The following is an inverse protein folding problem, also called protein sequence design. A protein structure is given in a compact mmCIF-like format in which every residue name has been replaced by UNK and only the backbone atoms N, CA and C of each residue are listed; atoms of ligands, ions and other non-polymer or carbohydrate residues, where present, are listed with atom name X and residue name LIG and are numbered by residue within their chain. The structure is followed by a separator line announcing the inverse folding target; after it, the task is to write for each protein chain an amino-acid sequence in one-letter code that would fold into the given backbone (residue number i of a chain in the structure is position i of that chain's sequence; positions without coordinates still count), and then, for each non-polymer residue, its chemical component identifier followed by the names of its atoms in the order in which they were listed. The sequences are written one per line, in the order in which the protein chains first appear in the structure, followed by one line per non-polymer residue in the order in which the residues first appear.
data_IF_759766745967
#
_entry.id   IF_759766745967
#
_cell.length_a   1.000
_cell.length_b   1.000
_cell.length_c   1.000
_cell.angle_alpha   90.00
_cell.angle_beta   90.00
_cell.angle_gamma   90.00
#
_symmetry.space_group_name_H-M   'P 1'
#
loop_
_entity.id
_entity.type
_entity.pdbx_description
1 polymer ?
#
# COMPACT_ATOMS: atom_id res chain seq x y z
N UNK A 1 17.08 -26.20 -24.93
CA UNK A 1 16.79 -24.82 -24.01
C UNK A 1 15.94 -24.63 -23.25
N UNK A 2 16.29 -25.07 -21.85
CA UNK A 2 15.49 -24.36 -20.92
C UNK A 2 15.14 -23.40 -20.48
N UNK A 3 14.57 -22.53 -20.92
CA UNK A 3 14.49 -20.91 -20.62
C UNK A 3 13.60 -20.90 -18.83
N UNK A 4 14.43 -21.22 -18.02
CA UNK A 4 13.75 -21.09 -16.39
C UNK A 4 13.08 -19.21 -16.76
N UNK A 5 12.03 -19.14 -16.29
CA UNK A 5 11.57 -18.01 -16.29
C UNK A 5 12.41 -17.29 -15.33
N UNK A 6 12.79 -15.89 -15.75
CA UNK A 6 13.67 -15.56 -14.95
C UNK A 6 13.10 -15.45 -13.12
N UNK A 7 14.17 -15.56 -12.27
CA UNK A 7 14.02 -15.91 -10.85
C UNK A 7 12.89 -14.93 -10.36
N UNK A 8 12.60 -14.11 -11.06
CA UNK A 8 11.50 -13.01 -10.18
C UNK A 8 10.68 -12.81 -8.34
N UNK A 9 10.75 -14.20 -8.29
CA UNK A 9 10.60 -14.46 -6.69
C UNK A 9 11.94 -14.65 -6.23
N UNK A 10 13.34 -14.26 -6.50
CA UNK A 10 14.52 -13.50 -5.96
C UNK A 10 14.62 -12.84 -6.36
N UNK A 11 14.29 -12.11 -7.19
CA UNK A 11 14.67 -10.43 -7.51
C UNK A 11 14.99 -9.47 -6.43
N UNK A 12 14.16 -9.71 -5.01
CA UNK A 12 14.21 -8.43 -4.50
C UNK A 12 14.08 -9.38 -2.87
N UNK A 13 14.91 -8.62 -2.12
CA UNK A 13 14.68 -8.94 -0.55
C UNK A 13 14.43 -7.70 -0.27
N UNK A 14 13.67 -8.09 0.59
CA UNK A 14 12.48 -7.13 1.13
C UNK A 14 12.45 -7.03 2.84
N UNK A 15 11.97 -6.06 3.83
CA UNK A 15 12.07 -6.34 4.92
C UNK A 15 11.16 -5.03 5.47
N UNK A 16 10.52 -4.55 6.54
CA UNK A 16 9.23 -3.47 6.56
C UNK A 16 10.08 -3.25 8.72
N UNK A 17 9.64 -3.00 8.78
CA UNK A 17 9.98 -1.93 10.67
C UNK A 17 9.48 -0.80 10.69
N UNK A 18 8.87 -0.73 11.75
CA UNK A 18 7.94 0.61 11.87
C UNK A 18 8.19 0.85 13.82
N UNK A 19 8.35 2.31 13.92
CA UNK A 19 9.01 2.47 15.27
C UNK A 19 8.25 3.64 15.62
N UNK A 20 7.89 3.45 16.88
CA UNK A 20 7.12 4.75 17.46
C UNK A 20 7.82 5.76 18.00
N UNK A 21 9.23 5.76 18.09
CA UNK A 21 9.90 6.91 18.44
C UNK A 21 10.01 7.25 19.77
N UNK A 22 11.13 8.05 20.65
CA UNK A 22 10.66 8.42 21.91
C UNK A 22 9.95 9.27 22.35
N UNK A 23 9.11 10.31 21.43
CA UNK A 23 8.70 11.54 21.76
C UNK A 23 6.92 11.14 21.52
N UNK A 24 6.46 10.13 20.48
CA UNK A 24 4.90 9.92 20.46
C UNK A 24 4.91 9.30 21.26
N UNK A 25 3.03 9.09 21.91
CA UNK A 25 2.39 8.17 22.89
C UNK A 25 1.43 7.14 21.42
N UNK A 26 1.52 7.49 20.43
CA UNK A 26 1.53 6.33 19.43
C UNK A 26 2.06 6.33 18.20
N UNK A 27 2.24 5.24 17.52
CA UNK A 27 2.99 5.40 15.93
C UNK A 27 1.80 5.73 14.79
N UNK A 28 1.53 6.45 14.50
CA UNK A 28 1.10 6.74 13.52
C UNK A 28 1.43 6.55 11.65
N UNK A 29 2.52 5.93 11.65
CA UNK A 29 3.19 5.22 10.69
C UNK A 29 2.49 3.76 10.19
N UNK A 30 2.50 3.60 8.90
CA UNK A 30 1.90 2.07 8.31
C UNK A 30 2.37 2.18 7.10
N UNK A 31 2.73 0.52 7.12
CA UNK A 31 3.29 0.01 5.80
C UNK A 31 2.12 -1.13 5.21
N UNK A 32 2.29 -1.23 4.34
CA UNK A 32 2.08 -2.51 3.30
C UNK A 32 3.37 -3.51 2.09
N UNK A 33 3.12 -4.78 2.03
CA UNK A 33 3.99 -5.62 1.42
C UNK A 33 3.22 -6.25 0.48
N UNK A 34 3.13 -6.27 -0.68
CA UNK A 34 1.98 -7.30 -1.52
C UNK A 34 3.24 -7.40 -2.26
N UNK A 35 3.38 -8.69 -2.07
CA UNK A 35 4.31 -10.15 -3.10
C UNK A 35 3.38 -10.33 -4.20
N UNK A 36 3.60 -10.18 -5.29
CA UNK A 36 3.17 -11.01 -6.51
C UNK A 36 3.64 -12.75 -6.09
N UNK A 37 2.47 -13.22 -6.26
CA UNK A 37 2.65 -14.88 -5.99
C UNK A 37 2.71 -15.54 -7.09
N UNK A 38 2.35 -14.85 -8.29
CA UNK A 38 2.70 -15.95 -9.77
C UNK A 38 3.33 -14.80 -10.55
N UNK A 39 3.80 -15.57 -11.89
CA UNK A 39 4.76 -15.20 -12.82
C UNK A 39 3.56 -13.81 -13.47
N UNK A 40 2.71 -14.48 -14.10
CA UNK A 40 1.43 -13.28 -14.22
C UNK A 40 0.98 -11.87 -13.61
N UNK A 41 0.87 -12.18 -12.76
CA UNK A 41 0.77 -10.99 -11.66
C UNK A 41 2.03 -10.24 -11.43
N UNK A 42 3.21 -10.88 -10.97
CA UNK A 42 4.40 -9.80 -11.08
C UNK A 42 4.43 -9.14 -12.18
N UNK A 43 4.36 -10.17 -13.75
CA UNK A 43 4.35 -9.67 -14.98
C UNK A 43 3.55 -8.34 -15.03
N UNK A 44 2.21 -8.10 -14.49
CA UNK A 44 1.47 -7.37 -14.99
C UNK A 44 1.66 -6.16 -13.92
N UNK A 45 1.79 -6.51 -12.54
CA UNK A 45 1.41 -5.59 -11.47
C UNK A 45 2.33 -5.42 -10.27
N UNK A 46 3.57 -6.26 -10.78
CA UNK A 46 4.52 -5.89 -10.17
C UNK A 46 4.45 -6.80 -8.49
N UNK A 47 5.45 -6.66 -7.58
CA UNK A 47 5.66 -6.47 -5.90
C UNK A 47 5.01 -4.81 -6.03
N UNK A 48 4.17 -4.40 -4.61
CA UNK A 48 3.67 -3.26 -4.20
C UNK A 48 4.31 -3.31 -2.95
N UNK A 49 4.81 -1.89 -2.72
CA UNK A 49 5.17 -1.80 -1.09
C UNK A 49 4.90 -0.06 -0.73
N UNK A 50 4.06 0.11 0.37
CA UNK A 50 3.61 1.45 0.72
C UNK A 50 4.27 1.42 1.59
N UNK A 51 4.09 2.98 1.95
CA UNK A 51 4.83 3.44 3.37
C UNK A 51 3.61 4.46 3.43
N UNK A 52 2.86 4.82 4.49
CA UNK A 52 2.45 6.31 5.24
C UNK A 52 2.38 6.58 6.27
N UNK A 53 3.03 7.98 6.29
CA UNK A 53 2.44 8.76 7.82
C UNK A 53 1.57 9.29 8.23
N UNK A 54 0.63 9.19 9.22
CA UNK A 54 -0.39 9.64 9.47
C UNK A 54 -0.64 10.76 9.90
N UNK A 55 -0.77 11.45 9.44
CA UNK A 55 -0.96 13.32 10.27
C UNK A 55 -2.32 13.07 10.64
N UNK A 56 -2.24 13.67 12.05
CA UNK A 56 -3.58 13.88 12.55
C UNK A 56 -3.11 13.84 14.37
N UNK A 57 -4.22 14.36 15.04
CA UNK A 57 -4.52 14.22 16.55
C UNK A 57 -4.92 12.76 16.65
N UNK A 58 -3.67 11.98 17.26
CA UNK A 58 -3.19 10.79 17.35
C UNK A 58 -4.43 9.84 17.03
N UNK A 59 -5.63 9.34 17.41
CA UNK A 59 -6.37 8.29 16.49
C UNK A 59 -6.73 8.57 15.21
N UNK A 60 -6.72 9.94 14.72
CA UNK A 60 -6.66 10.60 13.31
C UNK A 60 -6.05 10.21 12.35
N UNK A 61 -4.62 9.91 12.78
CA UNK A 61 -3.42 10.44 12.04
C UNK A 61 -3.43 8.96 11.42
N UNK A 62 -3.19 8.03 13.03
CA UNK A 62 -3.21 6.13 13.12
C UNK A 62 -4.41 5.71 11.58
N UNK A 63 -5.72 6.15 11.82
CA UNK A 63 -7.35 6.01 11.38
C UNK A 63 -6.35 6.01 9.58
N UNK A 64 -6.09 7.09 9.32
CA UNK A 64 -5.75 8.13 7.82
C UNK A 64 -4.76 6.86 7.10
N UNK A 65 -3.75 6.62 8.06
CA UNK A 65 -2.64 5.65 7.66
C UNK A 65 -3.10 4.33 7.28
N UNK A 66 -3.21 3.73 8.15
CA UNK A 66 -3.99 2.17 8.60
C UNK A 66 -4.99 2.41 6.62
N UNK A 67 -5.61 3.12 6.77
CA UNK A 67 -6.77 3.58 5.36
C UNK A 67 -5.75 3.37 4.59
N UNK A 68 -5.22 4.14 4.28
CA UNK A 68 -4.32 4.20 3.01
C UNK A 68 -3.73 2.64 2.52
N UNK A 69 -3.13 1.95 3.67
CA UNK A 69 -1.78 0.80 3.21
C UNK A 69 -2.99 -0.25 3.40
N UNK A 70 -4.28 -0.43 3.39
CA UNK A 70 -5.46 -1.41 3.34
C UNK A 70 -6.30 -1.14 1.75
N UNK A 71 -6.18 0.16 1.66
CA UNK A 71 -7.25 0.76 0.91
C UNK A 71 -6.36 0.55 -0.73
N UNK A 72 -5.56 0.92 -0.69
CA UNK A 72 -4.30 1.15 -2.30
C UNK A 72 -4.47 -0.39 -2.41
N UNK A 73 -4.01 -1.17 -1.86
CA UNK A 73 -3.80 -2.54 -2.78
C UNK A 73 -4.50 -3.12 -3.33
N UNK A 74 -5.57 -3.07 -2.41
CA UNK A 74 -7.01 -3.54 -2.31
C UNK A 74 -7.24 -3.02 -3.99
N UNK A 75 -7.34 -1.55 -4.45
CA UNK A 75 -7.99 -1.25 -5.26
C UNK A 75 -7.05 -1.11 -6.36
N UNK A 76 -5.70 -1.38 -6.28
CA UNK A 76 -5.43 -1.17 -7.17
C UNK A 76 -4.86 -2.90 -7.54
N UNK A 77 -5.73 -3.92 -7.08
CA UNK A 77 -5.57 -5.06 -7.86
C UNK A 77 -7.01 -5.41 -8.55
N UNK A 78 -7.99 -4.40 -7.35
CA UNK A 78 -9.47 -4.19 -8.57
C UNK A 78 -8.99 -3.15 -9.59
N UNK A 79 -8.22 -3.06 -10.03
CA UNK A 79 -8.57 -2.00 -11.58
C UNK A 79 -7.60 -2.84 -12.31
N UNK A 80 -7.65 -4.42 -12.39
CA UNK A 80 -6.80 -4.83 -13.35
C UNK A 80 -7.40 -4.52 -14.66
N UNK A 81 -7.80 -4.19 -15.29
CA UNK A 81 -7.99 -3.88 -16.67
C UNK A 81 -7.47 -2.04 -17.32
N UNK A 82 -6.76 -1.50 -15.74
CA UNK A 82 -5.78 -0.69 -16.35
C UNK A 82 -4.41 -0.61 -16.51
N UNK A 83 -3.71 0.50 -17.33
CA UNK A 83 -2.43 -0.09 -16.61
C UNK A 83 -2.09 -0.21 -15.71
N UNK A 84 -0.62 -0.28 -15.12
CA UNK A 84 -0.06 -0.56 -13.76
C UNK A 84 -0.11 1.32 -13.45
N UNK A 85 -0.29 1.92 -14.16
CA UNK A 85 0.21 3.16 -13.11
C UNK A 85 -1.01 4.30 -13.55
N UNK A 86 -2.22 4.10 -14.17
CA UNK A 86 -3.45 4.35 -14.08
C UNK A 86 -4.08 3.70 -12.72
N UNK A 87 -4.10 2.32 -12.87
CA UNK A 87 -4.88 1.50 -11.73
C UNK A 87 -4.37 2.00 -10.44
N UNK A 88 -2.55 2.26 -10.08
CA UNK A 88 -2.20 2.91 -9.10
C UNK A 88 -2.61 4.47 -8.54
N UNK A 89 -2.70 5.29 -9.64
CA UNK A 89 -3.39 6.43 -9.56
C UNK A 89 -4.91 6.28 -8.83
N UNK A 90 -5.82 5.81 -9.49
CA UNK A 90 -6.97 5.58 -9.33
C UNK A 90 -7.35 4.98 -8.16
N UNK A 91 -6.52 3.73 -7.60
CA UNK A 91 -6.31 3.56 -6.35
C UNK A 91 -6.43 4.68 -4.87
N UNK A 92 -5.20 5.65 -5.63
CA UNK A 92 -4.90 6.45 -4.38
C UNK A 92 -5.92 7.71 -4.49
N UNK A 93 -6.94 7.41 -5.14
CA UNK A 93 -7.38 8.73 -5.52
C UNK A 93 -8.99 8.46 -4.52
N UNK A 94 -9.14 6.89 -4.95
CA UNK A 94 -10.17 6.44 -4.03
C UNK A 94 -10.46 6.08 -2.89
N UNK A 95 -8.91 5.59 -2.63
CA UNK A 95 -9.03 5.72 -1.10
C UNK A 95 -8.56 6.98 -0.32
N UNK A 96 -8.31 8.05 -0.99
CA UNK A 96 -8.20 9.26 -0.11
C UNK A 96 -9.55 9.98 -0.48
N UNK A 97 -10.14 9.59 -1.04
CA UNK A 97 -12.29 9.82 -0.70
C UNK A 97 -12.23 9.27 0.35
N UNK A 98 -12.06 7.53 0.80
CA UNK A 98 -12.56 7.36 2.35
C UNK A 98 -12.07 7.69 3.12
N UNK A 99 -10.61 8.35 2.90
CA UNK A 99 -10.11 8.81 4.37
C UNK A 99 -10.80 10.19 4.59
N UNK A 100 -11.14 10.90 3.45
CA UNK A 100 -11.56 12.03 3.27
C UNK A 100 -12.93 12.37 4.23
N UNK A 101 -13.74 10.58 3.81
CA UNK A 101 -15.25 11.02 4.42
C UNK A 101 -15.10 10.70 5.59
N UNK A 102 -14.46 9.64 6.16
CA UNK A 102 -13.72 8.93 7.49
C UNK A 102 -13.20 10.06 8.54
N UNK A 103 -12.62 11.04 7.62
CA UNK A 103 -12.12 12.24 8.53
C UNK A 103 -13.55 13.40 9.37
N UNK A 104 -14.33 13.63 7.99
CA UNK A 104 -15.58 14.22 7.84
C UNK A 104 -16.55 14.09 8.76
N UNK A 105 -16.80 12.51 8.96
CA UNK A 105 -17.36 11.94 10.13
C UNK A 105 -17.20 11.71 11.48
N UNK A 106 -15.89 12.06 11.88
CA UNK A 106 -14.82 11.66 13.03
C UNK A 106 -14.09 13.34 12.86
N UNK A 107 -14.71 14.55 13.27
CA UNK A 107 -14.04 15.99 13.52
C UNK A 107 -13.30 16.16 14.70
#
# INVERSE_FOLDING_TARGET
MSNSPADWKHSLLHAAVTDIGMRRTNNQDSHAVVLAGEFDQWYRRGHLFIVADGMGAHAAGELASKLAVDGIPHLYHKHHDLSPPEALQKAILETNTEVNRRGEANP
#
